data_IF_360484020094
#
_entry.id   IF_360484020094
#
_cell.length_a   1.000
_cell.length_b   1.000
_cell.length_c   1.000
_cell.angle_alpha   90.00
_cell.angle_beta   90.00
_cell.angle_gamma   90.00
#
_symmetry.space_group_name_H-M   'P 1'
#
loop_
_entity.id
_entity.type
_entity.pdbx_description
1 polymer ?
#
# COMPACT_ATOMS: atom_id res chain seq x y z
N UNK A 1 3.93 13.76 -9.24
CA UNK A 1 3.74 14.32 -8.18
C UNK A 1 4.11 14.18 -7.18
N UNK A 2 4.16 13.38 -6.39
CA UNK A 2 4.42 13.17 -4.70
C UNK A 2 5.80 13.75 -4.26
N UNK A 3 6.63 13.68 -5.49
CA UNK A 3 7.77 14.63 -5.00
C UNK A 3 8.02 15.83 -5.18
N UNK A 4 7.29 15.91 -6.04
CA UNK A 4 7.11 17.59 -6.15
C UNK A 4 6.49 18.31 -4.76
N UNK A 5 5.43 17.58 -4.53
CA UNK A 5 4.47 17.69 -3.35
C UNK A 5 5.99 17.72 -2.02
N UNK A 6 6.52 16.82 -2.16
CA UNK A 6 7.66 16.30 -0.68
C UNK A 6 8.57 17.40 -1.00
N UNK A 7 8.89 17.99 -2.04
CA UNK A 7 10.00 18.78 -2.03
C UNK A 7 9.61 20.22 -1.59
N UNK A 8 8.32 20.63 -1.84
CA UNK A 8 7.99 21.60 -1.47
C UNK A 8 7.25 21.96 -0.49
N UNK A 9 6.69 20.76 0.47
CA UNK A 9 6.68 20.89 1.71
C UNK A 9 7.92 20.76 2.70
N UNK A 10 9.15 20.39 2.21
CA UNK A 10 9.98 20.82 2.72
C UNK A 10 11.45 22.33 2.20
N UNK A 11 11.10 22.82 1.08
CA UNK A 11 11.76 23.92 0.99
C UNK A 11 12.69 23.22 -0.50
N UNK A 12 12.73 22.19 -0.70
CA UNK A 12 13.36 21.60 -1.76
C UNK A 12 12.84 21.83 -3.25
N UNK A 13 11.85 22.66 -3.51
CA UNK A 13 11.47 22.81 -5.20
C UNK A 13 12.48 22.61 -5.84
N UNK A 14 13.88 23.25 -5.97
CA UNK A 14 14.65 23.51 -6.75
C UNK A 14 15.41 21.72 -7.31
N UNK A 15 14.96 21.00 -6.15
CA UNK A 15 15.40 19.57 -6.64
C UNK A 15 14.20 18.69 -6.86
N UNK A 16 13.24 19.44 -6.87
CA UNK A 16 12.06 18.08 -7.34
C UNK A 16 12.41 17.11 -8.84
N UNK A 17 12.76 18.12 -9.93
CA UNK A 17 13.24 17.74 -11.01
C UNK A 17 14.00 16.70 -10.81
N UNK A 18 14.91 16.96 -10.62
CA UNK A 18 16.31 15.71 -10.13
C UNK A 18 15.65 14.81 -9.74
N UNK A 19 14.85 14.88 -8.78
CA UNK A 19 14.28 13.77 -7.70
C UNK A 19 13.47 12.56 -8.84
N UNK A 20 13.06 13.48 -9.56
CA UNK A 20 12.14 12.84 -10.48
C UNK A 20 12.86 12.40 -11.59
N UNK A 21 13.97 12.56 -12.04
CA UNK A 21 14.74 11.79 -12.86
C UNK A 21 15.30 10.76 -11.96
N UNK A 22 15.71 10.79 -11.27
CA UNK A 22 16.13 9.93 -9.83
C UNK A 22 15.59 8.05 -10.16
N UNK A 23 14.36 8.75 -10.09
CA UNK A 23 13.72 7.60 -10.10
C UNK A 23 13.45 6.94 -12.04
N UNK A 24 13.08 8.38 -12.63
CA UNK A 24 13.05 7.27 -13.47
C UNK A 24 14.42 6.86 -14.30
N UNK A 25 15.36 7.18 -13.79
CA UNK A 25 16.92 6.48 -13.94
C UNK A 25 16.95 5.15 -13.45
N UNK A 26 16.45 5.19 -12.37
CA UNK A 26 16.09 3.59 -11.28
C UNK A 26 15.21 2.56 -12.42
N UNK A 27 14.09 2.91 -12.99
CA UNK A 27 13.52 2.13 -13.61
C UNK A 27 14.15 1.72 -14.96
N UNK A 28 14.63 2.87 -15.76
CA UNK A 28 15.53 2.70 -16.78
C UNK A 28 16.58 0.97 -16.45
N UNK A 29 17.40 1.86 -15.41
CA UNK A 29 18.58 1.05 -14.77
C UNK A 29 18.13 -0.81 -14.50
N UNK A 30 16.90 -0.74 -13.64
CA UNK A 30 16.02 -2.03 -13.99
C UNK A 30 15.36 -2.78 -15.01
N UNK A 31 14.79 -2.04 -16.04
CA UNK A 31 14.34 -2.71 -17.47
C UNK A 31 15.73 -2.80 -18.12
N UNK A 32 17.39 -2.28 -17.88
CA UNK A 32 17.61 -2.62 -18.79
C UNK A 32 18.63 -3.97 -17.86
N UNK A 33 18.55 -3.82 -17.04
CA UNK A 33 19.39 -5.35 -16.08
C UNK A 33 18.18 -5.56 -15.06
N UNK A 34 17.49 -6.92 -15.28
CA UNK A 34 16.65 -7.61 -14.77
C UNK A 34 17.30 -7.92 -13.86
N UNK A 35 18.28 -8.16 -13.30
CA UNK A 35 19.40 -8.80 -12.57
C UNK A 35 19.81 -8.09 -11.57
N UNK A 36 19.80 -6.39 -11.33
CA UNK A 36 20.05 -5.50 -10.81
C UNK A 36 19.83 -5.52 -9.35
N UNK A 37 21.02 -5.55 -8.58
CA UNK A 37 20.74 -5.02 -6.91
C UNK A 37 21.05 -4.44 -6.68
N UNK A 38 20.57 -3.26 -5.88
CA UNK A 38 20.66 -1.94 -5.14
C UNK A 38 20.41 -2.24 -3.32
N UNK A 39 21.70 -1.86 -2.92
CA UNK A 39 21.53 -1.42 -1.31
C UNK A 39 19.81 -0.83 -0.98
N UNK A 40 19.95 -0.93 0.32
CA UNK A 40 18.96 -0.30 0.75
C UNK A 40 19.49 0.90 0.49
N UNK A 41 18.33 2.24 0.70
CA UNK A 41 18.72 3.73 0.86
C UNK A 41 19.01 3.99 2.36
N UNK A 42 19.84 4.70 2.51
CA UNK A 42 20.43 4.70 4.34
C UNK A 42 18.80 5.09 4.97
N UNK A 43 18.45 6.00 4.65
CA UNK A 43 16.61 6.49 5.44
C UNK A 43 15.90 5.07 6.36
N UNK A 44 16.08 3.79 4.90
CA UNK A 44 15.63 2.67 5.64
C UNK A 44 16.62 2.00 6.31
N UNK A 45 17.58 1.86 6.55
CA UNK A 45 18.64 1.40 7.15
C UNK A 45 18.48 1.98 9.03
N UNK A 46 18.41 3.19 8.96
CA UNK A 46 18.21 4.33 10.02
C UNK A 46 16.85 3.64 10.70
N UNK A 47 15.29 3.67 9.83
CA UNK A 47 14.36 3.12 10.06
C UNK A 47 14.59 1.99 10.84
N UNK A 48 15.06 0.96 10.02
CA UNK A 48 15.09 -0.30 10.45
C UNK A 48 15.84 -0.40 11.65
N UNK A 49 16.68 0.64 11.94
CA UNK A 49 17.48 0.28 13.61
C UNK A 49 17.21 0.46 14.53
N UNK A 50 15.53 1.05 14.22
CA UNK A 50 14.86 1.42 15.46
C UNK A 50 13.96 0.24 15.84
N UNK A 51 13.42 -1.02 15.14
CA UNK A 51 12.75 -1.61 15.08
C UNK A 51 12.75 -2.61 16.19
N UNK A 52 11.74 -3.11 16.93
CA UNK A 52 11.87 -3.92 18.21
C UNK A 52 12.12 -5.34 17.72
N UNK A 53 13.02 -5.91 17.85
CA UNK A 53 13.02 -7.98 17.93
C UNK A 53 11.88 -8.26 19.16
N UNK A 54 11.19 -7.50 20.05
CA UNK A 54 10.34 -8.20 21.00
C UNK A 54 9.14 -8.46 20.20
N UNK A 55 8.60 -9.67 19.81
CA UNK A 55 7.41 -9.85 19.16
C UNK A 55 6.21 -9.52 20.16
N UNK A 56 6.19 -9.24 21.68
CA UNK A 56 5.39 -9.21 22.55
C UNK A 56 4.88 -8.07 22.41
N UNK A 57 5.90 -6.92 22.57
CA UNK A 57 5.60 -5.59 22.25
C UNK A 57 5.24 -5.06 21.19
N UNK A 58 5.71 -6.34 19.84
CA UNK A 58 4.72 -5.56 18.44
C UNK A 58 3.70 -6.20 18.11
N UNK A 59 3.13 -6.97 19.09
CA UNK A 59 1.31 -7.73 18.74
C UNK A 59 0.76 -6.33 19.36
N UNK A 60 1.13 -6.28 21.03
CA UNK A 60 0.16 -5.57 21.17
C UNK A 60 0.35 -4.06 20.91
N UNK A 61 1.22 -3.54 20.36
CA UNK A 61 1.09 -2.48 19.32
C UNK A 61 0.11 -2.56 18.22
N UNK A 62 0.23 -3.60 17.63
CA UNK A 62 -0.65 -3.90 16.40
C UNK A 62 -1.94 -3.86 17.25
N UNK A 63 -2.47 -4.81 18.14
CA UNK A 63 -3.52 -4.55 18.84
C UNK A 63 -4.29 -3.36 18.71
N UNK A 64 -3.82 -2.10 19.22
CA UNK A 64 -4.21 -1.29 19.72
C UNK A 64 -4.36 -0.25 18.12
N UNK A 65 -4.00 -1.29 17.07
CA UNK A 65 -4.96 -0.49 15.78
C UNK A 65 -5.95 -1.10 15.73
N UNK A 66 -6.40 -2.00 16.20
CA UNK A 66 -7.82 -2.80 16.22
C UNK A 66 -8.95 -1.82 16.63
N UNK A 67 -9.92 -1.68 15.80
CA UNK A 67 -10.82 -0.11 16.49
C UNK A 67 -12.07 -1.84 16.62
N UNK A 68 -13.23 -1.33 17.46
CA UNK A 68 -14.20 -2.18 17.62
C UNK A 68 -14.81 -2.60 16.28
N UNK A 69 -15.15 -4.09 15.78
CA UNK A 69 -15.63 -4.34 14.60
C UNK A 69 -17.19 -3.93 14.86
N UNK A 70 -17.99 -3.47 13.74
CA UNK A 70 -19.37 -3.18 13.75
C UNK A 70 -20.62 -4.53 13.86
N UNK A 71 -19.49 -5.46 13.62
CA UNK A 71 -20.35 -7.54 13.98
C UNK A 71 -19.73 -7.81 15.28
N UNK A 72 -20.48 -8.73 15.14
CA UNK A 72 -20.13 -9.66 16.23
C UNK A 72 -18.50 -10.30 15.74
N UNK A 73 -17.92 -10.97 16.47
CA UNK A 73 -16.60 -11.49 16.61
C UNK A 73 -17.07 -12.82 15.58
N UNK A 74 -17.92 -13.49 16.09
CA UNK A 74 -18.10 -14.45 15.34
C UNK A 74 -19.35 -14.50 14.23
N UNK A 75 -19.53 -13.40 13.79
CA UNK A 75 -20.43 -13.13 12.51
C UNK A 75 -19.05 -12.88 11.52
N UNK A 76 -18.31 -12.26 12.39
CA UNK A 76 -16.37 -11.83 10.97
C UNK A 76 -15.97 -12.95 11.16
N UNK A 77 -15.51 -14.44 11.97
CA UNK A 77 -15.38 -15.27 11.61
C UNK A 77 -16.23 -15.85 10.54
N UNK A 78 -17.40 -16.49 10.69
CA UNK A 78 -18.14 -16.91 9.48
C UNK A 78 -17.79 -16.07 8.27
N UNK A 79 -17.98 -14.93 7.71
CA UNK A 79 -17.80 -14.14 6.52
C UNK A 79 -16.26 -14.64 6.25
N UNK A 80 -15.24 -14.46 7.26
CA UNK A 80 -13.88 -14.89 6.20
C UNK A 80 -13.41 -16.89 6.68
N UNK A 81 -14.65 -17.58 7.03
CA UNK A 81 -13.71 -18.67 7.27
C UNK A 81 -13.60 -19.60 6.36
N UNK A 82 -14.52 -19.32 4.98
CA UNK A 82 -13.55 -20.04 3.68
C UNK A 82 -12.25 -19.92 3.26
N UNK A 83 -11.27 -18.51 3.56
CA UNK A 83 -11.03 -18.24 3.54
C UNK A 83 -9.58 -18.81 4.17
N UNK A 84 -10.23 -19.28 5.29
CA UNK A 84 -9.25 -19.89 6.69
C UNK A 84 -9.18 -21.52 6.19
N UNK A 85 -10.41 -21.79 5.95
CA UNK A 85 -10.00 -23.67 5.14
C UNK A 85 -8.86 -23.67 4.02
N UNK A 86 -9.14 -22.66 3.07
CA UNK A 86 -8.58 -22.70 2.31
C UNK A 86 -6.79 -22.32 2.54
N UNK A 87 -6.70 -21.29 3.39
CA UNK A 87 -5.27 -20.98 3.49
C UNK A 87 -4.63 -22.69 4.62
N UNK A 88 -5.39 -23.40 5.65
CA UNK A 88 -5.24 -24.22 6.37
C UNK A 88 -4.66 -25.55 5.06
N UNK A 89 -5.65 -25.72 4.12
CA UNK A 89 -5.40 -27.03 3.30
C UNK A 89 -4.17 -26.28 2.44
N UNK A 90 -3.92 -25.29 1.58
CA UNK A 90 -2.47 -24.71 1.21
C UNK A 90 -1.46 -25.09 1.78
N UNK A 91 -1.24 -24.18 3.35
CA UNK A 91 -0.37 -24.57 4.28
C UNK A 91 -0.83 -26.03 5.40
N UNK A 92 -0.63 -26.79 4.72
CA UNK A 92 -0.83 -28.13 5.48
C UNK A 92 0.19 -28.67 6.24
N UNK A 93 1.49 -27.71 6.15
CA UNK A 93 2.60 -28.38 7.02
C UNK A 93 2.79 -27.50 8.08
N UNK A 94 1.52 -26.45 8.63
CA UNK A 94 1.19 -25.49 9.65
C UNK A 94 0.28 -26.38 10.37
N UNK A 95 0.47 -26.14 11.98
CA UNK A 95 -0.68 -26.69 12.78
C UNK A 95 -1.83 -26.78 12.56
N UNK A 96 -3.02 -27.87 12.51
CA UNK A 96 -4.59 -27.66 12.80
C UNK A 96 -4.94 -26.29 12.78
N UNK A 97 -4.88 -25.55 14.21
CA UNK A 97 -5.24 -24.44 14.49
C UNK A 97 -4.70 -23.65 14.08
N UNK A 98 -3.35 -23.44 13.13
CA UNK A 98 -2.90 -21.84 13.03
C UNK A 98 -3.81 -20.76 12.58
N UNK A 99 -5.02 -21.35 11.85
CA UNK A 99 -5.56 -19.98 11.37
C UNK A 99 -6.74 -19.56 12.46
N UNK A 100 -7.04 -20.02 13.49
CA UNK A 100 -7.83 -20.02 14.46
C UNK A 100 -7.47 -18.57 14.65
N UNK A 101 -8.76 -17.49 14.57
CA UNK A 101 -8.79 -16.26 14.99
C UNK A 101 -8.64 -16.21 16.41
N UNK A 102 -8.02 -15.56 16.98
CA UNK A 102 -7.36 -14.98 18.36
C UNK A 102 -8.26 -13.65 18.92
N UNK A 103 -8.10 -12.83 18.12
CA UNK A 103 -8.91 -11.63 17.50
C UNK A 103 -9.16 -11.23 16.26
N UNK A 104 -9.74 -9.44 16.37
CA UNK A 104 -10.18 -9.06 15.07
C UNK A 104 -11.09 -7.50 15.28
N UNK A 105 -10.68 -6.45 14.39
CA UNK A 105 -10.74 -5.28 14.43
C UNK A 105 -11.03 -4.26 13.18
N UNK A 106 -11.39 -3.29 13.54
CA UNK A 106 -11.13 -2.41 12.51
C UNK A 106 -10.56 -1.83 12.15
N UNK A 107 -9.53 -1.29 11.10
CA UNK A 107 -8.39 -0.64 10.78
C UNK A 107 -8.16 0.69 9.89
N UNK A 108 -8.39 1.90 10.82
CA UNK A 108 -8.28 3.23 10.05
C UNK A 108 -7.41 4.00 9.62
N UNK A 109 -5.88 3.58 9.78
CA UNK A 109 -4.83 4.05 9.17
C UNK A 109 -4.63 3.56 7.72
N UNK A 110 -3.11 4.12 6.99
CA UNK A 110 -3.18 3.82 5.98
C UNK A 110 -3.15 5.08 4.87
N UNK A 111 -1.56 5.52 4.39
CA UNK A 111 -1.74 6.81 3.25
C UNK A 111 -2.71 6.18 2.03
N UNK A 112 -3.95 7.28 1.58
CA UNK A 112 -4.75 6.85 0.35
C UNK A 112 -5.93 5.72 0.22
N UNK A 113 -5.58 5.00 1.35
CA UNK A 113 -6.31 3.79 1.68
C UNK A 113 -7.24 4.01 3.09
N UNK A 114 -6.51 5.00 3.86
CA UNK A 114 -7.99 5.50 5.42
C UNK A 114 -9.60 5.20 4.99
N UNK A 115 -10.01 5.86 4.18
CA UNK A 115 -11.16 5.55 3.59
C UNK A 115 -11.94 3.69 2.89
N UNK A 116 -10.60 3.64 3.21
CA UNK A 116 -11.07 1.73 2.97
C UNK A 116 -11.50 1.45 3.83
N UNK A 117 -11.87 0.51 3.19
CA UNK A 117 -12.89 -0.78 4.47
C UNK A 117 -11.87 -1.67 4.70
N UNK A 118 -11.20 -2.06 5.92
CA UNK A 118 -10.19 -2.69 6.71
C UNK A 118 -10.15 -3.11 7.40
N UNK A 119 -9.69 -3.91 8.17
CA UNK A 119 -9.59 -5.23 8.95
C UNK A 119 -7.99 -5.47 9.69
N UNK A 120 -7.82 -5.88 10.67
CA UNK A 120 -6.64 -6.54 11.00
C UNK A 120 -7.18 -7.45 11.97
N UNK A 121 -6.96 -9.20 11.73
CA UNK A 121 -7.45 -10.09 12.54
C UNK A 121 -5.80 -10.70 13.11
N UNK A 122 -5.75 -11.44 14.29
CA UNK A 122 -4.85 -12.38 14.88
C UNK A 122 -5.28 -13.75 14.57
N UNK A 123 -4.61 -14.20 14.14
CA UNK A 123 -4.82 -15.89 14.15
C UNK A 123 -3.23 -16.15 14.86
N UNK A 124 -3.71 -17.88 15.06
CA UNK A 124 -2.86 -18.87 16.03
C UNK A 124 -1.74 -18.31 15.52
N UNK A 125 -0.09 -18.92 16.17
CA UNK A 125 0.69 -19.58 15.25
C UNK A 125 1.29 -20.77 15.24
N UNK A 126 2.71 -20.83 15.25
CA UNK A 126 3.07 -22.42 15.15
C UNK A 126 3.02 -22.92 16.75
N UNK A 127 2.47 -22.05 17.56
CA UNK A 127 2.26 -22.95 18.83
C UNK A 127 1.02 -22.02 19.32
N UNK A 128 0.76 -22.14 20.65
CA UNK A 128 -0.57 -22.09 21.51
C UNK A 128 0.17 -20.94 22.43
N UNK A 129 1.59 -19.97 22.47
CA UNK A 129 2.13 -18.93 22.79
C UNK A 129 1.50 -17.75 22.09
N UNK A 130 1.34 -16.55 22.59
CA UNK A 130 0.47 -15.63 21.99
C UNK A 130 1.94 -14.43 21.24
N UNK A 131 2.99 -14.95 21.87
CA UNK A 131 3.99 -14.16 20.77
C UNK A 131 4.18 -14.51 19.39
N UNK A 132 3.99 -16.04 19.30
CA UNK A 132 3.57 -16.89 18.30
C UNK A 132 2.68 -16.39 17.27
N UNK A 133 1.82 -15.69 17.48
CA UNK A 133 0.48 -15.37 16.51
C UNK A 133 0.61 -14.57 15.55
N UNK A 134 0.14 -14.25 14.41
CA UNK A 134 0.58 -13.84 13.05
C UNK A 134 -0.72 -12.64 13.14
N UNK A 135 -0.55 -11.65 12.77
CA UNK A 135 -1.76 -10.41 12.22
C UNK A 135 -1.92 -10.39 10.64
N UNK A 136 -3.10 -10.79 10.27
CA UNK A 136 -3.57 -10.87 8.90
C UNK A 136 -4.09 -9.24 8.50
N UNK A 137 -4.09 -8.55 7.82
CA UNK A 137 -4.69 -7.45 7.29
C UNK A 137 -5.98 -7.52 6.10
N UNK A 138 -6.92 -7.77 6.24
CA UNK A 138 -7.72 -7.92 4.95
C UNK A 138 -8.08 -6.01 4.36
N UNK A 139 -7.98 -6.16 3.21
CA UNK A 139 -8.77 -4.98 2.52
C UNK A 139 -9.19 -4.72 1.26
N UNK A 140 -10.57 -3.75 0.96
CA UNK A 140 -11.35 -3.99 0.18
C UNK A 140 -10.70 -3.71 -0.70
N UNK A 141 -11.01 -4.56 -2.11
CA UNK A 141 -10.62 -4.25 -3.41
C UNK A 141 -11.63 -3.38 -3.86
N UNK A 142 -11.43 -2.40 -4.09
CA UNK A 142 -12.63 -1.25 -4.81
C UNK A 142 -12.47 -1.45 -6.30
N UNK A 143 -13.86 -1.24 -6.60
CA UNK A 143 -14.11 -0.88 -8.07
C UNK A 143 -13.79 0.41 -8.55
N UNK A 144 -12.98 0.25 -9.53
CA UNK A 144 -12.59 1.12 -10.54
C UNK A 144 -12.61 1.77 -11.58
N UNK A 145 -14.17 1.53 -11.70
CA UNK A 145 -14.85 1.39 -13.61
C UNK A 145 -14.98 2.67 -13.91
N UNK A 146 -15.14 3.67 -12.67
CA UNK A 146 -15.48 4.85 -12.98
C UNK A 146 -14.18 5.82 -13.33
N UNK A 147 -13.23 5.07 -12.97
CA UNK A 147 -11.53 5.76 -13.45
C UNK A 147 -11.27 5.35 -14.49
N UNK A 148 -11.57 5.88 -15.66
CA UNK A 148 -11.55 5.41 -17.36
C UNK A 148 -9.89 5.46 -17.31
N UNK A 149 -8.77 6.20 -16.50
CA UNK A 149 -7.61 5.50 -17.07
C UNK A 149 -6.71 4.58 -16.08
N UNK A 150 -7.51 3.46 -15.45
CA UNK A 150 -7.14 2.76 -14.44
C UNK A 150 -7.91 1.25 -15.48
N UNK A 151 -6.74 0.55 -16.00
CA UNK A 151 -6.54 -0.90 -16.78
C UNK A 151 -6.89 -1.89 -15.41
N UNK A 152 -7.95 -2.83 -16.01
CA UNK A 152 -8.43 -3.70 -15.02
C UNK A 152 -9.20 -2.79 -13.84
N UNK A 153 -10.20 -2.16 -14.39
CA UNK A 153 -10.92 -1.22 -13.63
C UNK A 153 -11.71 -1.93 -12.44
N UNK A 154 -12.16 -3.29 -12.38
CA UNK A 154 -13.16 -4.37 -11.94
C UNK A 154 -12.65 -4.32 -10.65
N UNK A 155 -13.04 -4.87 -9.84
CA UNK A 155 -13.02 -4.96 -8.22
C UNK A 155 -12.67 -6.62 -8.80
N UNK A 156 -11.48 -6.62 -8.52
CA UNK A 156 -11.00 -8.39 -8.45
C UNK A 156 -9.40 -8.46 -7.79
N UNK A 157 -9.66 -9.27 -6.82
CA UNK A 157 -8.80 -9.72 -5.76
C UNK A 157 -7.17 -10.16 -6.68
N UNK A 158 -7.37 -10.70 -7.90
CA UNK A 158 -6.19 -10.75 -8.49
C UNK A 158 -5.27 -9.60 -8.99
N UNK A 159 -6.11 -8.91 -8.90
CA UNK A 159 -5.05 -7.12 -9.09
C UNK A 159 -4.21 -7.09 -7.70
N UNK A 160 -4.72 -6.77 -6.66
CA UNK A 160 -3.45 -6.87 -5.55
C UNK A 160 -2.77 -8.17 -5.81
N UNK A 161 -3.01 -9.61 -5.85
CA UNK A 161 -2.03 -10.43 -5.66
C UNK A 161 -1.22 -10.49 -6.72
N UNK A 162 -1.47 -10.40 -7.85
CA UNK A 162 -0.49 -10.33 -9.46
C UNK A 162 0.14 -9.03 -8.89
N UNK A 163 0.05 -7.85 -8.55
CA UNK A 163 0.54 -6.62 -7.99
C UNK A 163 1.68 -6.92 -7.25
N UNK A 164 1.80 -7.83 -5.91
CA UNK A 164 2.44 -7.88 -4.70
C UNK A 164 3.49 -9.57 -5.06
N UNK A 165 3.35 -10.39 -5.67
CA UNK A 165 4.32 -10.98 -6.47
C UNK A 165 5.27 -10.14 -7.45
N UNK A 166 4.58 -9.10 -8.11
CA UNK A 166 5.62 -8.68 -9.19
C UNK A 166 6.60 -7.32 -8.33
N UNK A 167 5.75 -6.70 -7.60
CA UNK A 167 6.54 -5.44 -7.28
C UNK A 167 7.50 -5.58 -5.65
N UNK A 168 6.97 -6.61 -4.73
CA UNK A 168 7.24 -7.02 -3.60
C UNK A 168 8.75 -7.63 -3.78
N UNK A 169 9.96 -6.87 -3.12
CA UNK A 169 11.21 -7.94 -2.82
C UNK A 169 10.86 -9.36 -2.41
N UNK A 170 10.25 -9.37 -1.76
CA UNK A 170 9.20 -10.68 -1.07
C UNK A 170 7.83 -10.33 -1.00
N UNK A 171 7.09 -11.17 -1.44
CA UNK A 171 5.85 -11.17 -1.73
C UNK A 171 5.26 -11.57 0.26
N UNK A 172 4.24 -11.02 0.30
CA UNK A 172 3.95 -11.41 1.32
C UNK A 172 2.90 -12.78 2.24
N UNK A 173 2.68 -13.25 3.04
CA UNK A 173 2.25 -14.69 3.30
C UNK A 173 1.03 -14.56 3.72
N UNK A 174 0.76 -15.92 3.30
CA UNK A 174 -1.22 -15.83 3.51
C UNK A 174 -2.24 -15.33 2.71
N UNK A 175 -1.39 -14.88 1.33
CA UNK A 175 -2.20 -14.12 0.21
C UNK A 175 -3.02 -14.80 -0.06
N UNK A 176 -4.41 -14.17 -0.12
CA UNK A 176 -5.79 -14.86 -0.74
C UNK A 176 -6.80 -13.38 -0.86
N UNK A 177 -7.87 -14.19 -0.66
CA UNK A 177 -9.16 -13.03 -0.93
C UNK A 177 -10.52 -13.51 -0.08
N UNK A 178 -11.59 -12.62 -0.10
CA UNK A 178 -12.41 -13.33 0.57
C UNK A 178 -13.58 -12.33 -0.25
N UNK A 179 -15.28 -12.97 -0.52
CA UNK A 179 -16.05 -12.47 -0.37
C UNK A 179 -16.99 -12.18 0.43
N UNK A 180 -17.85 -10.91 0.77
CA UNK A 180 -18.67 -10.94 1.67
C UNK A 180 -20.06 -10.73 1.15
N UNK A 181 -20.88 -11.71 1.58
CA UNK A 181 -22.38 -11.12 0.63
C UNK A 181 -22.90 -10.04 1.23
N UNK A 182 -23.05 -9.27 1.37
CA UNK A 182 -24.16 -8.11 1.71
C UNK A 182 -25.08 -8.66 1.88
N UNK A 183 -25.69 -9.75 2.93
CA UNK A 183 -27.43 -9.35 3.25
C UNK A 183 -27.97 -8.30 4.22
N UNK A 184 -29.04 -7.89 3.07
CA UNK A 184 -30.42 -6.85 3.34
C UNK A 184 -29.35 -5.40 2.84
N UNK A 185 -29.73 -4.80 1.80
CA UNK A 185 -29.69 -3.22 1.26
C UNK A 185 -28.61 -2.84 0.52
N UNK A 186 -27.41 -3.34 0.16
CA UNK A 186 -26.62 -3.03 -0.97
C UNK A 186 -26.40 -4.45 -2.06
N UNK A 187 -26.85 -3.90 -3.28
CA UNK A 187 -26.53 -4.50 -4.45
C UNK A 187 -25.27 -4.82 -4.18
N UNK A 188 -24.53 -4.81 -4.20
CA UNK A 188 -22.96 -5.56 -4.67
C UNK A 188 -22.04 -6.09 -3.67
N UNK A 189 -21.59 -7.25 -3.47
CA UNK A 189 -20.24 -8.15 -3.13
C UNK A 189 -19.49 -7.37 -2.68
N UNK A 190 -18.71 -7.35 -1.72
CA UNK A 190 -17.51 -6.81 -1.54
C UNK A 190 -16.26 -7.55 -1.66
N UNK A 191 -15.48 -7.33 -2.57
CA UNK A 191 -14.29 -8.35 -1.98
C UNK A 191 -13.31 -7.81 -1.55
N UNK A 192 -12.48 -8.76 -1.07
CA UNK A 192 -11.52 -8.00 0.40
C UNK A 192 -10.44 -9.10 -0.35
N UNK A 193 -8.93 -8.47 -0.11
CA UNK A 193 -7.53 -9.05 -0.14
C UNK A 193 -7.29 -9.11 1.02
N UNK A 194 -6.73 -10.61 1.26
CA UNK A 194 -5.83 -11.05 2.74
C UNK A 194 -4.43 -11.21 2.57
N UNK A 195 -3.78 -10.78 3.42
CA UNK A 195 -1.89 -10.45 3.64
C UNK A 195 -1.61 -10.67 5.17
N UNK A 196 -0.85 -11.07 5.15
CA UNK A 196 0.37 -10.93 6.66
C UNK A 196 0.43 -9.87 6.91
N UNK A 197 0.10 -8.92 7.64
CA UNK A 197 0.50 -7.78 8.21
C UNK A 197 2.08 -7.36 8.56
N UNK A 198 2.78 -7.09 8.44
CA UNK A 198 4.05 -6.76 8.25
C UNK A 198 4.82 -5.71 9.68
N UNK A 199 5.12 -6.48 10.32
CA UNK A 199 5.60 -6.45 11.97
C UNK A 199 6.54 -5.28 12.09
N UNK A 200 7.16 -4.52 11.13
CA UNK A 200 7.51 -2.96 11.28
C UNK A 200 6.99 -2.70 9.92
N UNK A 201 5.61 -2.01 9.71
CA UNK A 201 5.41 -1.69 8.97
C UNK A 201 5.36 -0.31 9.50
N UNK A 202 5.99 0.86 8.99
CA UNK A 202 6.49 2.62 8.90
C UNK A 202 5.67 3.53 7.47
N UNK A 203 5.26 4.13 8.33
CA UNK A 203 4.42 4.91 7.27
C UNK A 203 5.93 6.40 7.35
N UNK A 204 6.03 6.79 6.21
CA UNK A 204 6.96 8.10 5.70
C UNK A 204 6.20 9.16 6.16
N UNK A 205 6.39 9.87 6.95
CA UNK A 205 6.04 11.15 6.70
C UNK A 205 7.09 12.34 5.82
N UNK A 206 6.38 13.15 4.96
CA UNK A 206 7.46 14.22 4.21
C UNK A 206 8.07 15.03 4.69
N UNK A 207 7.40 15.58 5.53
CA UNK A 207 7.92 16.75 6.95
C UNK A 207 9.49 15.87 8.36
N UNK A 208 8.68 14.71 8.84
CA UNK A 208 9.90 14.41 9.56
C UNK A 208 10.88 13.29 9.15
N UNK A 209 10.38 12.46 8.27
CA UNK A 209 10.91 11.43 8.09
C UNK A 209 12.52 11.32 7.66
N UNK A 210 12.20 12.57 6.57
CA UNK A 210 13.36 13.23 5.68
C UNK A 210 14.39 13.86 6.27
N UNK A 211 15.73 13.83 6.41
CA UNK A 211 16.45 15.17 6.47
C UNK A 211 16.95 15.58 5.82
N UNK A 212 16.72 15.29 4.22
CA UNK A 212 17.52 16.39 3.72
C UNK A 212 16.80 15.64 2.00
N UNK A 213 17.20 16.59 0.77
CA UNK A 213 16.87 16.38 -0.62
C UNK A 213 17.34 14.68 -0.85
N UNK A 214 18.85 14.62 -0.91
CA UNK A 214 19.27 13.19 -0.74
C UNK A 214 18.29 12.24 -0.41
N UNK A 215 17.84 12.15 0.63
CA UNK A 215 17.36 11.01 1.37
C UNK A 215 16.17 10.39 0.41
N UNK A 216 15.78 11.95 -0.20
CA UNK A 216 14.17 11.53 -0.63
C UNK A 216 14.32 11.13 -2.82
N UNK A 217 15.68 11.93 -2.90
CA UNK A 217 16.23 10.98 -4.35
C UNK A 217 16.58 9.65 -4.29
N UNK A 218 17.32 9.11 -3.07
CA UNK A 218 17.55 7.32 -2.84
C UNK A 218 16.25 7.00 -3.23
N UNK A 219 15.80 7.15 -2.12
CA UNK A 219 14.01 6.40 -1.93
C UNK A 219 13.16 6.76 -3.66
N UNK A 220 13.53 7.75 -4.48
CA UNK A 220 12.59 7.81 -5.15
C UNK A 220 13.98 6.33 -6.77
N UNK A 221 15.14 6.90 -6.47
CA UNK A 221 15.48 5.97 -7.08
C UNK A 221 15.31 4.50 -6.97
N UNK A 222 15.35 3.65 -5.76
CA UNK A 222 15.06 2.62 -5.37
C UNK A 222 13.54 2.44 -5.76
N UNK A 223 12.61 3.10 -5.40
CA UNK A 223 11.30 2.91 -5.80
C UNK A 223 11.28 2.62 -7.35
N UNK A 224 11.78 3.46 -8.23
CA UNK A 224 12.08 3.04 -9.82
C UNK A 224 12.68 1.75 -10.13
N UNK A 225 13.75 1.69 -9.41
CA UNK A 225 14.19 0.40 -9.66
C UNK A 225 13.41 -1.15 -9.42
N UNK A 226 12.57 -0.87 -8.42
CA UNK A 226 11.52 -1.95 -7.87
C UNK A 226 10.26 -1.91 -8.83
N UNK A 227 9.95 -0.49 -9.17
CA UNK A 227 8.62 -0.65 -10.68
C UNK A 227 9.39 -1.44 -12.01
N UNK A 228 10.58 -1.11 -12.37
CA UNK A 228 11.03 -1.37 -13.55
C UNK A 228 11.72 -3.10 -13.31
N UNK A 229 12.03 -3.88 -12.24
CA UNK A 229 12.10 -5.04 -11.88
C UNK A 229 10.99 -5.68 -11.72
N UNK A 230 9.72 -5.06 -11.61
CA UNK A 230 8.27 -5.71 -11.84
C UNK A 230 7.41 -6.39 -12.78
N UNK A 231 8.17 -5.84 -13.79
CA UNK A 231 7.39 -5.64 -15.07
C UNK A 231 8.45 -7.11 -15.63
N UNK A 232 8.86 -7.01 -15.75
CA UNK A 232 9.48 -8.91 -16.35
C UNK A 232 9.16 -10.13 -15.18
N UNK A 233 8.76 -9.99 -13.83
CA UNK A 233 8.67 -10.78 -12.97
C UNK A 233 7.72 -11.86 -12.90
N UNK A 234 7.85 -13.27 -13.12
CA UNK A 234 6.77 -14.19 -13.34
C UNK A 234 6.23 -13.96 -15.03
N UNK A 235 7.02 -13.09 -16.13
CA UNK A 235 7.06 -13.64 -17.22
C UNK A 235 7.71 -14.14 -17.78
N UNK A 236 7.37 -15.57 -18.71
CA UNK A 236 8.43 -16.28 -19.51
C UNK A 236 9.40 -14.92 -20.47
N UNK A 237 10.47 -15.76 -20.46
CA UNK A 237 11.94 -14.59 -20.83
C UNK A 237 11.80 -13.96 -22.34
N UNK A 238 11.00 -14.60 -22.93
CA UNK A 238 10.77 -14.11 -24.63
C UNK A 238 9.86 -13.17 -24.83
N UNK A 239 8.79 -13.24 -23.70
CA UNK A 239 7.89 -11.98 -24.06
C UNK A 239 8.78 -10.86 -22.61
N UNK A 240 9.19 -11.29 -21.91
CA UNK A 240 10.25 -10.29 -20.72
C UNK A 240 11.66 -9.06 -21.71
N UNK A 241 11.93 -9.68 -22.65
CA UNK A 241 12.88 -9.34 -23.59
C UNK A 241 12.25 -8.07 -24.38
N UNK A 242 11.24 -8.82 -24.83
CA UNK A 242 10.33 -7.47 -25.47
C UNK A 242 9.46 -6.19 -25.13
N UNK A 243 9.14 -6.57 -23.91
CA UNK A 243 8.12 -6.10 -22.99
C UNK A 243 9.16 -5.09 -22.49
N UNK A 244 10.53 -5.21 -21.98
CA UNK A 244 11.19 -4.20 -21.46
C UNK A 244 11.75 -2.92 -22.66
N UNK A 245 12.12 -3.60 -23.82
CA UNK A 245 12.48 -3.25 -24.86
C UNK A 245 11.68 -1.91 -24.91
N UNK A 246 10.17 -2.68 -24.76
CA UNK A 246 9.13 -1.69 -25.59
C UNK A 246 9.19 -0.27 -24.42
N UNK A 247 9.11 -0.71 -23.31
CA UNK A 247 9.09 0.03 -21.98
C UNK A 247 9.84 1.34 -21.85
N UNK A 248 11.49 0.53 -22.36
CA UNK A 248 12.19 1.56 -22.43
C UNK A 248 12.16 2.77 -23.58
N UNK A 249 11.85 2.16 -24.84
CA UNK A 249 11.68 3.14 -25.95
C UNK A 249 10.45 4.34 -25.55
N UNK A 250 9.36 3.39 -24.81
CA UNK A 250 8.56 4.57 -24.40
C UNK A 250 8.76 5.29 -23.58
N UNK A 251 9.61 5.21 -22.42
CA UNK A 251 9.60 5.92 -20.98
C UNK A 251 10.48 7.39 -22.38
N UNK A 252 11.13 7.17 -22.74
CA UNK A 252 12.16 7.62 -23.68
C UNK A 252 11.21 8.89 -24.57
N UNK A 253 10.52 8.72 -25.43
CA UNK A 253 9.63 9.07 -26.14
C UNK A 253 8.43 9.79 -25.06
N UNK A 254 7.98 9.76 -23.77
CA UNK A 254 7.28 10.14 -23.51
C UNK A 254 7.59 10.89 -22.16
N UNK A 255 9.13 11.01 -22.20
CA UNK A 255 9.86 11.58 -21.19
C UNK A 255 9.58 13.06 -20.91
N UNK A 256 9.44 14.24 -21.74
CA UNK A 256 9.47 15.55 -21.82
C UNK A 256 7.78 15.84 -21.33
N UNK A 257 6.94 14.95 -22.26
CA UNK A 257 5.33 14.51 -21.38
C UNK A 257 5.11 14.65 -20.24
N UNK A 258 5.88 13.39 -19.89
CA UNK A 258 5.80 12.99 -18.19
C UNK A 258 5.70 14.09 -17.28
N UNK A 259 7.07 14.91 -17.51
CA UNK A 259 7.13 16.09 -16.27
C UNK A 259 6.42 16.72 -16.58
N UNK A 260 5.92 17.56 -17.51
CA UNK A 260 4.70 18.28 -17.87
C UNK A 260 3.82 17.87 -17.69
N UNK A 261 3.11 16.72 -17.44
CA UNK A 261 1.85 16.27 -16.92
C UNK A 261 2.32 16.48 -15.07
N UNK A 262 3.54 15.50 -15.11
CA UNK A 262 3.54 15.79 -13.32
C UNK A 262 3.45 16.80 -12.84
N UNK A 263 4.10 18.14 -12.99
CA UNK A 263 4.29 19.61 -13.10
C UNK A 263 2.74 20.10 -12.91
N UNK A 264 1.95 19.45 -13.98
CA UNK A 264 0.46 20.45 -14.03
C UNK A 264 -0.45 19.22 -13.11
N UNK A 265 -0.34 18.35 -12.54
CA UNK A 265 -1.29 17.30 -11.87
C UNK A 265 -0.91 17.90 -10.32
N UNK A 266 0.34 18.46 -9.92
CA UNK A 266 0.90 18.91 -9.01
C UNK A 266 0.20 20.57 -8.63
N UNK A 267 -0.06 20.86 -9.62
CA UNK A 267 -0.57 22.24 -9.70
C UNK A 267 -2.12 22.17 -9.22
N UNK A 268 -2.83 21.46 -9.83
CA UNK A 268 -4.16 21.20 -9.47
C UNK A 268 -4.30 20.44 -8.35
N UNK A 269 -3.32 19.37 -7.87
CA UNK A 269 -3.26 18.99 -6.54
C UNK A 269 -3.60 19.73 -5.81
N UNK A 270 -2.56 20.94 -5.78
CA UNK A 270 -2.45 22.75 -4.71
C UNK A 270 -3.53 23.50 -4.73
N UNK A 271 -4.05 23.20 -5.59
CA UNK A 271 -5.31 24.11 -6.21
C UNK A 271 -6.46 23.76 -5.64
N UNK A 272 -7.01 22.66 -5.99
CA UNK A 272 -7.69 21.31 -4.99
C UNK A 272 -7.98 21.70 -3.41
N UNK A 273 -6.65 21.33 -3.10
CA UNK A 273 -6.16 21.29 -1.62
C UNK A 273 -6.54 23.03 -0.76
N UNK A 274 -6.37 24.08 -1.40
CA UNK A 274 -6.51 25.13 -1.18
C UNK A 274 -7.58 25.43 -1.70
N UNK A 275 -8.70 24.87 -2.21
CA UNK A 275 -9.98 25.57 -2.28
C UNK A 275 -10.61 25.18 -1.08
N UNK A 276 -10.15 23.58 -1.15
CA UNK A 276 -10.96 22.35 -0.35
C UNK A 276 -10.77 23.24 1.33
N UNK A 277 -9.94 23.74 1.53
CA UNK A 277 -9.81 24.73 2.82
C UNK A 277 -10.14 25.81 3.07
N UNK A 278 -10.20 26.53 1.89
CA UNK A 278 -11.18 27.30 1.94
C UNK A 278 -12.52 27.61 2.40
N UNK A 279 -13.01 26.34 1.61
CA UNK A 279 -14.85 25.98 1.69
C UNK A 279 -14.77 25.52 3.25
N UNK A 280 -13.74 24.40 3.72
CA UNK A 280 -13.83 23.66 5.36
C UNK A 280 -14.25 24.93 6.51
N UNK A 281 -12.95 25.96 5.94
CA UNK A 281 -13.04 27.28 7.02
C UNK A 281 -14.21 27.78 7.16
N UNK A 282 -14.82 28.27 5.93
CA UNK A 282 -16.52 29.27 5.58
C UNK A 282 -17.44 28.07 6.49
N UNK A 283 -17.26 26.83 6.23
CA UNK A 283 -17.95 25.89 6.68
C UNK A 283 -18.02 25.97 8.50
N UNK A 284 -17.06 25.78 8.64
CA UNK A 284 -17.08 26.16 10.39
C UNK A 284 -17.03 27.16 10.55
N UNK A 285 -16.69 28.30 10.34
CA UNK A 285 -17.14 30.13 10.53
C UNK A 285 -18.92 30.07 10.71
N UNK A 286 -19.60 29.15 9.27
CA UNK A 286 -20.77 29.45 9.01
C UNK A 286 -21.51 28.70 10.26
N UNK A 287 -21.15 27.60 10.73
CA UNK A 287 -21.61 26.57 11.86
C UNK A 287 -21.85 27.53 13.09
N UNK A 288 -20.58 28.47 13.67
CA UNK A 288 -20.81 29.15 14.78
C UNK A 288 -21.57 29.97 15.13
N UNK A 289 -21.75 30.83 13.51
CA UNK A 289 -22.84 31.61 13.65
C UNK A 289 -24.63 31.65 13.34
N UNK A 290 -24.46 29.99 14.01
CA UNK A 290 -26.38 29.44 13.74
C UNK A 290 -26.46 29.39 15.47
N UNK A 291 -25.55 29.35 16.11
CA UNK A 291 -25.75 28.77 17.41
C UNK A 291 -26.23 29.65 18.56
N UNK A 292 -26.68 30.95 18.23
CA UNK A 292 -26.89 31.90 18.67
C UNK A 292 -27.97 32.80 17.83
N UNK A 293 -29.29 32.00 17.63
CA UNK A 293 -30.83 33.21 18.64
C UNK A 293 -31.67 32.32 19.39
#
# INVERSE_FOLDING_TARGET
MSIHLASRANGWEEEAEPIVDSFLSGYRAALEDPGLTVPPPELVSRIRARFTTDRELTLAAQETLMQPLEVSREEFKWEIEQYLDQMAEKHSELPPDFFEIKNAGRLKIGIGSALDEKYLFEVEGPTKAHEDNVILEMKEVRDLREITCILFSEASPRRPIVMQARLAYQPYRYAGFVIFDIRKGDEKEKMFWVHEWADHYHELSIRTSFQTAAELHDIAHDAGVQLGLGHPKSIADSYSNHLRGRLLVTVTELHERMHQTISELTQETIAAWKQFRVEVSARKAGSLGQGQN
#
